data_IF_637760032088
#
_entry.id   IF_637760032088
#
_cell.length_a   1.000
_cell.length_b   1.000
_cell.length_c   1.000
_cell.angle_alpha   90.00
_cell.angle_beta   90.00
_cell.angle_gamma   90.00
#
_symmetry.space_group_name_H-M   'P 1'
#
loop_
_entity.id
_entity.type
_entity.pdbx_description
1 polymer ?
#
# COMPACT_ATOMS: atom_id res chain seq x y z
N UNK A 1 -22.19 8.26 -10.99
CA UNK A 1 -20.57 8.86 -10.41
C UNK A 1 -20.88 8.76 -9.11
N UNK A 2 -20.33 8.06 -8.20
CA UNK A 2 -20.29 8.62 -6.66
C UNK A 2 -19.03 9.28 -5.99
N UNK A 3 -19.10 10.24 -5.16
CA UNK A 3 -17.95 10.76 -5.14
C UNK A 3 -18.36 10.95 -3.18
N UNK A 4 -16.89 10.24 -2.46
CA UNK A 4 -16.82 10.06 -1.29
C UNK A 4 -15.32 11.04 -0.42
N UNK A 5 -15.41 11.49 0.39
CA UNK A 5 -14.20 11.87 1.26
C UNK A 5 -14.22 11.22 2.80
N UNK A 6 -13.07 10.83 3.13
CA UNK A 6 -12.71 10.26 4.27
C UNK A 6 -11.27 10.51 5.12
N UNK A 7 -11.88 11.17 6.10
CA UNK A 7 -10.72 12.18 6.32
C UNK A 7 -9.47 12.89 4.75
N UNK A 8 -8.60 12.41 4.98
CA UNK A 8 -7.53 13.04 4.12
C UNK A 8 -7.76 12.01 2.18
N UNK A 9 -8.83 11.11 2.39
CA UNK A 9 -8.62 10.73 1.41
C UNK A 9 -9.99 10.92 0.16
N UNK A 10 -9.99 10.90 -0.91
CA UNK A 10 -10.84 11.31 -1.72
C UNK A 10 -11.03 10.26 -2.67
N UNK A 11 -12.39 9.50 -3.19
CA UNK A 11 -12.82 8.37 -4.38
C UNK A 11 -13.65 9.29 -5.02
N UNK A 12 -13.51 8.78 -6.25
CA UNK A 12 -14.56 8.82 -7.22
C UNK A 12 -14.38 7.87 -7.90
N UNK A 13 -16.01 7.47 -8.21
CA UNK A 13 -15.98 6.34 -8.49
C UNK A 13 -17.40 5.96 -9.55
N UNK A 14 -17.42 5.32 -10.45
CA UNK A 14 -18.72 4.44 -10.91
C UNK A 14 -19.11 3.37 -10.16
N UNK A 15 -20.73 2.89 -10.60
CA UNK A 15 -21.48 1.51 -9.98
C UNK A 15 -22.04 1.39 -10.97
N UNK A 16 -22.84 0.09 -11.38
CA UNK A 16 -23.61 -0.76 -11.60
C UNK A 16 -24.69 0.44 -11.45
N UNK A 17 -25.68 0.78 -12.89
CA UNK A 17 -27.03 1.04 -12.74
C UNK A 17 -28.22 0.41 -11.89
N UNK A 18 -27.70 -0.46 -11.91
CA UNK A 18 -28.93 -1.71 -11.19
C UNK A 18 -28.77 -2.22 -10.03
N UNK A 19 -27.55 -2.10 -9.59
CA UNK A 19 -27.01 -2.24 -8.16
C UNK A 19 -25.39 -1.12 -7.65
N UNK A 20 -26.35 0.32 -7.29
CA UNK A 20 -24.73 1.08 -6.54
C UNK A 20 -24.12 1.06 -5.35
N UNK A 21 -24.26 -0.62 -4.66
CA UNK A 21 -23.07 -0.89 -4.06
C UNK A 21 -21.87 -1.42 -5.18
N UNK A 22 -21.87 -2.10 -6.03
CA UNK A 22 -20.77 -2.53 -6.75
C UNK A 22 -20.29 -1.58 -7.74
N UNK A 23 -18.91 -1.12 -7.44
CA UNK A 23 -18.01 -0.81 -8.23
C UNK A 23 -17.75 -1.04 -9.93
N UNK A 24 -18.32 -0.17 -10.98
CA UNK A 24 -18.67 -0.71 -12.37
C UNK A 24 -18.28 0.67 -12.88
N UNK A 25 -16.51 0.79 -14.11
CA UNK A 25 -16.70 2.21 -14.71
C UNK A 25 -15.59 2.53 -14.01
N UNK A 26 -14.86 3.82 -14.41
CA UNK A 26 -13.34 4.44 -13.87
C UNK A 26 -13.49 4.70 -12.07
N UNK A 27 -12.16 4.25 -12.12
CA UNK A 27 -12.18 4.77 -10.56
C UNK A 27 -10.92 5.87 -10.02
N UNK A 28 -10.80 6.46 -9.21
CA UNK A 28 -9.91 7.79 -8.93
C UNK A 28 -10.18 7.51 -7.51
N UNK A 29 -8.88 7.68 -7.16
CA UNK A 29 -8.37 7.21 -5.46
C UNK A 29 -7.16 8.94 -5.47
N UNK A 30 -7.91 9.94 -4.28
CA UNK A 30 -6.56 10.47 -3.99
C UNK A 30 -6.38 11.17 -2.56
N UNK A 31 -4.97 11.16 -2.26
CA UNK A 31 -5.04 11.77 -0.90
C UNK A 31 -4.83 13.12 -0.98
N UNK A 32 -5.24 13.78 -0.19
CA UNK A 32 -5.02 15.30 -0.17
C UNK A 32 -5.38 15.55 -1.56
N UNK A 33 -4.75 16.50 -2.22
CA UNK A 33 -5.03 16.89 -3.61
C UNK A 33 -4.12 15.57 -4.80
N UNK A 34 -3.24 14.87 -4.28
CA UNK A 34 -2.43 13.82 -5.03
C UNK A 34 -3.26 12.51 -5.70
N UNK A 35 -3.49 12.46 -6.84
CA UNK A 35 -3.72 11.37 -7.54
C UNK A 35 -3.08 9.72 -6.58
N UNK A 36 -3.57 8.93 -6.24
CA UNK A 36 -2.61 7.72 -4.98
C UNK A 36 -3.01 6.63 -6.39
N UNK A 37 -4.39 6.18 -6.83
CA UNK A 37 -4.77 5.19 -7.26
C UNK A 37 -5.54 5.67 -8.63
N UNK A 38 -5.51 4.96 -9.93
CA UNK A 38 -6.79 4.90 -10.97
C UNK A 38 -6.75 3.95 -11.54
N UNK A 39 -7.74 3.60 -12.26
CA UNK A 39 -8.32 2.46 -13.05
C UNK A 39 -9.53 2.33 -13.36
N UNK A 40 -10.19 0.99 -13.55
CA UNK A 40 -11.20 0.79 -13.65
C UNK A 40 -12.05 -0.49 -12.87
N UNK A 41 -13.17 -0.61 -12.37
CA UNK A 41 -13.99 -1.68 -11.76
C UNK A 41 -14.71 -2.50 -13.13
N UNK A 42 -14.96 -3.67 -13.01
CA UNK A 42 -15.96 -4.13 -13.85
C UNK A 42 -16.73 -5.37 -13.26
N UNK A 43 -17.56 -4.65 -12.45
CA UNK A 43 -18.59 -5.57 -11.21
C UNK A 43 -17.94 -6.31 -10.04
N UNK A 44 -17.32 -4.86 -9.49
CA UNK A 44 -16.37 -4.82 -8.62
C UNK A 44 -15.26 -5.39 -8.47
N UNK A 45 -14.87 -5.88 -9.50
CA UNK A 45 -13.33 -6.31 -9.60
C UNK A 45 -12.36 -5.41 -10.20
N UNK A 46 -11.14 -5.11 -9.85
CA UNK A 46 -10.25 -4.53 -10.84
C UNK A 46 -9.87 -5.22 -12.30
N UNK A 47 -9.35 -4.09 -12.80
CA UNK A 47 -9.84 -4.92 -14.71
C UNK A 47 -8.77 -3.77 -15.21
N UNK A 48 -8.10 -4.74 -16.06
CA UNK A 48 -7.25 -3.20 -17.13
C UNK A 48 -6.00 -2.60 -16.39
N UNK A 49 -5.58 -1.85 -17.03
CA UNK A 49 -4.37 -1.29 -16.12
C UNK A 49 -4.99 -0.22 -14.77
N UNK A 50 -4.08 -0.61 -13.77
CA UNK A 50 -4.12 0.51 -12.50
C UNK A 50 -2.62 1.09 -12.62
N UNK A 51 -2.90 2.23 -12.20
CA UNK A 51 -1.72 3.26 -11.98
C UNK A 51 -1.47 3.49 -10.89
N UNK A 52 -0.55 3.45 -10.14
CA UNK A 52 -0.43 3.61 -8.72
C UNK A 52 0.96 4.47 -8.50
N UNK A 53 0.47 5.95 -7.71
CA UNK A 53 1.52 6.72 -7.21
C UNK A 53 1.98 6.95 -5.73
N UNK A 54 2.75 7.97 -5.46
CA UNK A 54 3.56 8.48 -4.41
C UNK A 54 2.95 9.24 -3.64
N UNK A 55 3.17 10.15 -2.35
CA UNK A 55 2.30 10.57 -1.39
C UNK A 55 2.18 12.19 -2.10
N UNK A 56 3.12 12.48 -3.07
CA UNK A 56 2.95 13.85 -4.13
C UNK A 56 2.87 13.42 -5.28
N UNK A 57 1.93 12.49 -5.88
CA UNK A 57 1.66 12.22 -6.81
C UNK A 57 2.43 11.26 -8.34
N UNK A 58 3.92 11.16 -8.06
CA UNK A 58 4.49 10.64 -8.67
C UNK A 58 4.11 9.31 -9.26
N UNK A 59 4.26 8.82 -10.34
CA UNK A 59 3.54 7.28 -10.81
C UNK A 59 4.72 6.53 -9.96
N UNK A 60 4.50 5.47 -9.36
CA UNK A 60 5.24 4.59 -8.81
C UNK A 60 5.18 2.99 -9.68
N UNK A 61 4.23 2.98 -10.37
CA UNK A 61 3.85 1.13 -11.18
C UNK A 61 2.81 1.35 -11.47
N UNK A 62 2.39 0.35 -12.70
CA UNK A 62 1.29 0.36 -13.04
C UNK A 62 1.45 -1.74 -13.30
N UNK A 63 -0.24 -1.81 -12.90
CA UNK A 63 -0.52 -3.22 -13.35
C UNK A 63 -1.75 -3.37 -14.23
N UNK A 64 -1.14 -4.79 -14.88
CA UNK A 64 -2.39 -5.02 -15.48
C UNK A 64 -3.42 -6.27 -15.07
N UNK A 65 -4.37 -6.00 -14.58
CA UNK A 65 -5.13 -6.86 -13.90
C UNK A 65 -5.65 -8.01 -14.71
N UNK A 66 -5.83 -7.65 -15.89
CA UNK A 66 -6.31 -8.94 -17.04
C UNK A 66 -5.04 -9.42 -17.57
N UNK A 67 -3.90 -9.27 -17.17
CA UNK A 67 -2.85 -9.66 -17.65
C UNK A 67 -2.05 -10.73 -16.34
N UNK A 68 -2.33 -9.86 -15.24
CA UNK A 68 -2.30 -10.44 -13.62
C UNK A 68 -0.51 -10.01 -13.71
N UNK A 69 -0.45 -8.99 -14.51
CA UNK A 69 1.66 -8.55 -14.64
C UNK A 69 1.69 -7.16 -14.32
N UNK A 70 2.76 -6.45 -13.67
CA UNK A 70 3.61 -5.48 -13.61
C UNK A 70 3.82 -5.18 -14.69
N UNK A 71 3.06 -4.02 -15.52
CA UNK A 71 3.39 -3.48 -16.86
C UNK A 71 4.34 -2.37 -17.09
N UNK A 72 4.57 -1.75 -15.97
CA UNK A 72 5.68 -0.62 -15.92
C UNK A 72 6.18 0.09 -14.30
N UNK A 73 7.13 0.44 -13.92
CA UNK A 73 7.61 0.56 -12.82
C UNK A 73 8.53 1.74 -13.00
N UNK A 74 8.42 2.32 -11.87
CA UNK A 74 9.04 4.28 -12.15
C UNK A 74 10.71 3.95 -12.07
N UNK A 75 11.09 4.57 -12.84
CA UNK A 75 13.03 4.57 -12.97
C UNK A 75 13.02 3.23 -13.58
N UNK A 76 12.58 2.59 -14.01
CA UNK A 76 12.80 1.29 -15.07
C UNK A 76 12.45 1.56 -16.69
N UNK A 77 12.82 0.55 -17.14
CA UNK A 77 12.63 0.99 -18.87
C UNK A 77 11.20 -0.13 -19.00
N UNK A 78 10.29 0.22 -20.13
CA UNK A 78 9.26 -0.18 -20.39
C UNK A 78 9.92 -1.50 -20.85
N UNK A 79 10.26 -2.86 -20.41
CA UNK A 79 10.12 -4.05 -21.27
C UNK A 79 8.49 -4.60 -21.87
N UNK A 80 8.52 -5.36 -22.59
CA UNK A 80 7.53 -6.46 -22.73
C UNK A 80 7.15 -7.05 -21.75
N UNK A 81 7.63 -7.52 -20.98
CA UNK A 81 7.83 -8.20 -19.94
C UNK A 81 9.02 -8.10 -18.96
N UNK A 82 8.54 -7.87 -17.46
CA UNK A 82 9.22 -7.37 -16.53
C UNK A 82 9.76 -8.97 -16.05
N UNK A 83 11.17 -9.79 -16.24
CA UNK A 83 11.37 -10.92 -15.86
C UNK A 83 12.04 -10.70 -14.03
N UNK A 84 11.90 -9.66 -13.17
CA UNK A 84 12.16 -9.12 -11.86
C UNK A 84 11.34 -7.82 -11.54
N UNK A 85 10.72 -8.25 -10.47
CA UNK A 85 9.70 -6.61 -10.17
C UNK A 85 10.30 -7.04 -8.67
N UNK A 86 9.86 -6.02 -8.07
CA UNK A 86 9.85 -5.80 -6.62
C UNK A 86 8.89 -6.16 -6.12
N UNK A 87 8.08 -6.89 -4.66
CA UNK A 87 7.20 -6.57 -4.13
C UNK A 87 6.21 -5.07 -4.13
N UNK A 88 4.99 -5.28 -4.08
CA UNK A 88 4.02 -4.27 -4.10
C UNK A 88 2.85 -4.71 -3.44
N UNK A 89 2.17 -3.31 -3.06
CA UNK A 89 1.35 -3.64 -1.85
C UNK A 89 0.34 -3.75 -3.46
N UNK A 90 -0.78 -4.19 -3.05
CA UNK A 90 -2.30 -4.32 -4.42
C UNK A 90 -2.79 -3.18 -4.17
N UNK A 91 -2.39 -2.04 -4.48
CA UNK A 91 -2.92 -0.33 -4.41
C UNK A 91 -1.53 0.22 -3.91
N UNK A 92 -2.01 1.76 -4.12
CA UNK A 92 -0.82 2.58 -3.24
C UNK A 92 -0.10 2.38 -2.20
N UNK A 93 1.57 2.53 -1.95
CA UNK A 93 1.76 2.18 -0.62
C UNK A 93 1.95 2.57 0.32
N UNK A 94 0.77 3.78 0.07
CA UNK A 94 0.50 4.40 1.09
C UNK A 94 -0.33 4.01 2.21
N UNK A 95 -1.12 3.23 1.68
CA UNK A 95 -2.49 2.90 2.04
C UNK A 95 -1.56 1.61 3.81
N UNK A 96 -0.93 0.89 3.76
CA UNK A 96 -0.20 0.45 4.74
C UNK A 96 0.37 1.39 5.66
N UNK A 97 1.46 2.41 5.41
CA UNK A 97 1.79 3.82 6.15
C UNK A 97 0.82 4.26 7.00
N UNK A 98 -0.28 4.90 6.56
CA UNK A 98 -1.10 5.74 6.77
C UNK A 98 -2.19 4.98 7.85
N UNK A 99 -2.27 3.88 7.61
CA UNK A 99 -2.76 2.57 8.83
C UNK A 99 -1.84 2.23 10.17
N UNK A 100 -0.62 2.53 9.62
CA UNK A 100 0.26 2.14 10.77
C UNK A 100 0.15 3.33 11.63
N UNK A 101 0.27 5.09 10.95
CA UNK A 101 0.29 5.64 11.46
C UNK A 101 -0.58 5.98 12.36
N UNK A 102 -2.15 5.66 11.68
CA UNK A 102 -3.35 6.04 12.14
C UNK A 102 -3.40 5.46 13.42
N UNK A 103 -3.24 4.10 13.87
CA UNK A 103 -3.14 2.96 14.55
C UNK A 103 -1.81 3.10 15.49
N UNK A 104 -0.64 3.46 15.55
CA UNK A 104 0.17 3.42 16.22
C UNK A 104 0.13 4.74 17.88
N UNK A 105 0.26 4.81 18.90
CA UNK A 105 0.94 5.78 19.75
C UNK A 105 1.36 6.02 20.23
N UNK A 106 1.81 7.36 20.03
CA UNK A 106 3.61 7.72 20.55
C UNK A 106 3.50 7.75 22.29
N UNK A 107 3.98 6.67 23.08
CA UNK A 107 3.92 6.45 24.37
C UNK A 107 4.35 7.79 25.55
N UNK A 108 3.94 8.17 26.67
CA UNK A 108 4.60 8.86 26.88
C UNK A 108 5.16 9.32 27.65
N UNK A 109 5.99 8.04 27.89
CA UNK A 109 7.56 7.62 28.10
C UNK A 109 8.48 8.17 26.99
N UNK A 110 8.10 7.21 26.16
CA UNK A 110 9.08 7.77 25.12
C UNK A 110 8.80 9.30 24.44
N UNK A 111 7.67 9.78 24.64
CA UNK A 111 7.67 11.40 24.51
C UNK A 111 8.68 12.16 25.73
N UNK A 112 8.71 11.82 26.72
CA UNK A 112 9.14 12.57 28.16
C UNK A 112 10.85 12.57 27.86
N UNK A 113 11.47 11.10 27.44
CA UNK A 113 12.91 10.94 26.90
C UNK A 113 13.11 11.02 25.54
N UNK A 114 12.26 12.06 24.25
CA UNK A 114 12.91 12.55 23.47
C UNK A 114 12.89 11.18 22.58
N UNK A 115 12.66 10.26 22.32
CA UNK A 115 13.23 9.23 21.90
C UNK A 115 12.17 9.29 20.32
N UNK A 116 13.43 9.62 19.58
CA UNK A 116 12.83 9.96 18.11
C UNK A 116 13.73 8.79 17.14
N UNK A 117 13.06 8.83 16.01
CA UNK A 117 14.23 7.69 14.81
C UNK A 117 13.12 6.93 13.89
N UNK A 118 13.63 5.74 13.30
CA UNK A 118 13.19 5.36 12.58
C UNK A 118 12.88 3.93 12.44
N UNK A 119 12.01 3.24 12.28
CA UNK A 119 11.05 1.71 12.81
C UNK A 119 10.97 0.85 11.60
N UNK A 120 11.44 0.16 10.97
CA UNK A 120 11.14 -0.56 9.53
C UNK A 120 10.51 -1.80 10.05
N UNK A 121 9.10 -1.59 9.55
CA UNK A 121 8.41 -3.14 9.54
C UNK A 121 8.23 -3.57 7.88
N UNK A 122 8.80 -4.78 8.35
CA UNK A 122 8.83 -6.08 6.97
C UNK A 122 7.11 -6.96 7.56
N UNK A 123 6.98 -7.15 5.90
CA UNK A 123 5.43 -7.91 6.07
C UNK A 123 6.60 -9.26 5.14
N UNK A 124 6.28 -9.98 5.05
CA UNK A 124 7.18 -11.24 4.90
C UNK A 124 5.36 -11.65 3.53
N UNK A 125 5.40 -11.85 2.39
CA UNK A 125 4.67 -12.26 1.39
C UNK A 125 5.13 -13.14 0.58
N UNK A 126 4.09 -14.51 0.98
CA UNK A 126 4.41 -15.22 -0.16
C UNK A 126 4.10 -15.25 -1.69
N UNK A 127 4.71 -16.31 -2.50
CA UNK A 127 4.22 -16.29 -3.73
C UNK A 127 2.82 -16.11 -4.20
N UNK A 128 1.90 -16.62 -3.42
CA UNK A 128 0.50 -15.95 -3.47
C UNK A 128 0.24 -14.45 -3.25
N UNK A 129 0.78 -13.66 -2.80
CA UNK A 129 0.93 -12.61 -2.47
C UNK A 129 0.16 -12.31 -1.10
N UNK A 130 0.34 -13.28 -0.71
CA UNK A 130 -0.54 -13.27 0.99
C UNK A 130 0.87 -12.75 1.84
N UNK A 131 0.26 -12.14 2.99
CA UNK A 131 1.22 -12.09 4.22
C UNK A 131 1.00 -12.90 5.05
N UNK A 132 2.50 -13.24 5.22
CA UNK A 132 2.34 -14.30 6.26
C UNK A 132 2.84 -14.36 7.62
N UNK A 133 4.02 -13.22 7.63
CA UNK A 133 4.62 -13.14 8.66
C UNK A 133 4.82 -11.57 9.03
N UNK A 134 4.73 -10.72 10.19
CA UNK A 134 5.21 -9.71 10.51
C UNK A 134 6.30 -9.51 11.38
N UNK A 135 7.26 -8.69 11.31
CA UNK A 135 8.23 -8.49 12.29
C UNK A 135 9.15 -6.84 12.17
N UNK A 136 9.53 -6.68 12.88
CA UNK A 136 10.43 -5.35 12.94
C UNK A 136 12.00 -5.82 12.22
N UNK A 137 12.10 -5.02 11.02
CA UNK A 137 13.91 -5.42 10.97
C UNK A 137 14.72 -4.31 11.53
N UNK A 138 13.99 -3.52 10.96
CA UNK A 138 15.25 -2.09 11.98
C UNK A 138 13.78 -1.74 13.19
N UNK A 139 14.45 -1.67 14.18
CA UNK A 139 14.01 -1.21 15.68
C UNK A 139 14.13 -0.24 15.98
N UNK A 140 13.79 0.26 16.96
CA UNK A 140 14.16 2.04 17.62
C UNK A 140 14.06 1.71 19.03
N UNK A 141 13.02 1.62 19.66
CA UNK A 141 12.53 1.45 21.11
C UNK A 141 11.57 0.51 21.50
N UNK A 142 11.69 -0.08 22.75
CA UNK A 142 10.63 -1.67 22.83
C UNK A 142 9.12 -0.66 23.08
N UNK A 143 9.20 0.42 23.67
CA UNK A 143 7.99 1.31 23.66
C UNK A 143 7.63 1.65 22.42
N UNK A 144 7.78 1.90 21.38
CA UNK A 144 7.53 2.02 20.21
C UNK A 144 7.65 1.26 19.21
N UNK A 145 8.41 0.25 19.45
CA UNK A 145 8.31 -1.46 18.78
C UNK A 145 7.24 -1.77 18.91
N UNK A 146 6.73 -1.71 20.03
CA UNK A 146 5.44 -2.12 20.49
C UNK A 146 3.93 -1.83 19.95
N UNK A 147 4.11 -0.56 19.92
CA UNK A 147 2.97 -0.11 19.11
C UNK A 147 3.41 -0.07 17.53
N UNK A 148 4.44 0.09 16.85
CA UNK A 148 4.34 -0.36 15.63
C UNK A 148 3.97 -2.11 15.36
N UNK A 149 4.13 -2.76 15.75
CA UNK A 149 3.46 -3.90 16.39
C UNK A 149 2.40 -4.33 16.04
N UNK A 150 2.03 -4.31 17.39
CA UNK A 150 0.64 -3.62 17.43
C UNK A 150 -0.67 -3.50 16.06
N UNK A 151 -0.13 -2.22 15.81
CA UNK A 151 -0.85 -1.64 14.89
C UNK A 151 -0.87 -2.59 13.43
N UNK A 152 0.74 -3.34 13.31
CA UNK A 152 0.51 -3.62 12.18
C UNK A 152 -0.26 -4.74 12.05
N UNK A 153 -0.40 -5.79 13.44
CA UNK A 153 -1.30 -6.89 13.69
C UNK A 153 -2.60 -6.99 13.82
N UNK A 154 -3.26 -5.47 13.15
CA UNK A 154 -4.14 -5.21 13.29
C UNK A 154 -5.02 -4.73 11.61
N UNK A 155 -3.61 -5.69 10.59
CA UNK A 155 -4.33 -4.63 9.29
C UNK A 155 -5.16 -5.57 8.81
N UNK A 156 -6.16 -5.52 7.43
CA UNK A 156 -7.11 -5.93 6.94
C UNK A 156 -6.64 -6.76 6.65
N UNK A 157 -8.07 -8.44 6.98
CA UNK A 157 -7.72 -9.61 6.22
C UNK A 157 -7.42 -9.84 4.88
N UNK A 158 -8.37 -8.47 4.25
CA UNK A 158 -8.38 -8.28 2.70
C UNK A 158 -7.30 -8.07 2.13
N UNK A 159 -6.34 -7.05 2.49
CA UNK A 159 -5.32 -6.52 1.96
C UNK A 159 -4.39 -7.75 1.47
N UNK A 160 -3.98 -7.28 0.29
CA UNK A 160 -3.10 -8.35 -0.69
C UNK A 160 -1.87 -7.89 -0.98
N UNK A 161 -0.70 -8.36 -1.28
CA UNK A 161 0.52 -7.53 -2.38
C UNK A 161 0.54 -8.20 -3.41
N UNK A 162 1.34 -8.23 -4.61
CA UNK A 162 1.77 -8.12 -5.52
C UNK A 162 2.93 -8.40 -5.46
N UNK A 163 3.23 -10.15 -5.49
CA UNK A 163 4.56 -10.95 -4.91
C UNK A 163 5.58 -10.27 -5.90
N UNK A 164 6.84 -10.37 -5.57
CA UNK A 164 7.84 -10.19 -6.00
C UNK A 164 8.19 -11.28 -7.68
N UNK A 165 8.95 -10.50 -8.44
CA UNK A 165 9.13 -12.15 -9.05
C UNK A 165 10.77 -11.98 -9.74
N UNK A 166 11.06 -13.35 -9.73
CA UNK A 166 12.50 -13.29 -10.33
C UNK A 166 12.74 -14.22 -10.86
N UNK A 167 13.30 -14.48 -12.64
CA UNK A 167 13.41 -15.26 -13.55
C UNK A 167 12.39 -15.50 -14.22
N UNK A 168 10.88 -14.62 -13.87
CA UNK A 168 9.70 -14.68 -14.46
C UNK A 168 8.69 -15.42 -13.67
N UNK A 169 9.36 -15.98 -12.58
CA UNK A 169 8.34 -16.77 -11.40
C UNK A 169 8.13 -15.67 -10.04
N UNK A 170 7.10 -15.84 -9.55
CA UNK A 170 6.58 -15.26 -8.04
C UNK A 170 7.50 -15.98 -6.98
N UNK A 171 8.24 -14.91 -6.10
CA UNK A 171 9.09 -15.65 -4.93
C UNK A 171 8.46 -14.80 -3.88
N UNK A 172 8.78 -15.44 -2.75
CA UNK A 172 8.49 -14.98 -1.34
C UNK A 172 9.64 -13.81 -1.18
N UNK A 173 9.11 -13.07 -0.81
CA UNK A 173 9.72 -11.18 -0.70
C UNK A 173 9.18 -10.55 0.54
N UNK A 174 10.05 -9.14 0.79
CA UNK A 174 9.65 -9.04 2.31
C UNK A 174 9.70 -7.04 1.33
N UNK A 175 7.91 -7.21 2.35
CA UNK A 175 7.56 -5.51 1.91
C UNK A 175 7.86 -4.85 2.62
N UNK A 176 8.63 -3.56 2.58
CA UNK A 176 8.80 -2.65 3.92
C UNK A 176 8.24 -1.73 3.78
N UNK A 177 7.84 -0.90 5.28
CA UNK A 177 7.33 -0.06 5.79
C UNK A 177 7.96 0.93 6.89
N UNK A 178 8.67 2.23 6.02
CA UNK A 178 9.57 3.00 7.28
C UNK A 178 8.46 3.74 8.10
N UNK A 179 8.74 3.47 9.28
CA UNK A 179 7.83 4.58 10.43
C UNK A 179 8.34 5.51 10.81
N UNK A 180 8.38 6.71 10.98
CA UNK A 180 9.48 8.06 11.52
C UNK A 180 8.46 8.26 12.69
N UNK A 181 9.21 8.28 14.14
CA UNK A 181 9.08 9.08 14.92
C UNK A 181 9.52 10.43 15.29
N UNK A 182 8.80 11.24 15.27
CA UNK A 182 9.27 12.73 15.36
C UNK A 182 8.52 13.42 16.39
N UNK A 183 8.87 14.01 17.48
CA UNK A 183 7.83 15.24 18.11
C UNK A 183 8.09 16.46 17.12
N UNK A 184 6.88 16.72 16.88
CA UNK A 184 6.57 18.44 16.13
C UNK A 184 6.79 18.95 17.57
N UNK A 185 7.74 20.03 17.55
CA UNK A 185 7.97 21.29 18.52
C UNK A 185 7.04 22.16 18.24
#
# INVERSE_FOLDING_TARGET
MIRKKYNYFYEEYYVLKNDTSIKHGRYLRKYKKYPIERGAFKNGIKTGKWIYFSLDGHFEFEYNYDANKVSKIANRQTPEEYFETPVFFDGSPLIPYIYIVNHVRYPYQAKKDNIKGKITLAVCVNKEGKPIQLYLKEKLHPLLDKEVMNAAKSFPRHWKWIPATYHGQNIDSEYHIDIEFELIE
#
